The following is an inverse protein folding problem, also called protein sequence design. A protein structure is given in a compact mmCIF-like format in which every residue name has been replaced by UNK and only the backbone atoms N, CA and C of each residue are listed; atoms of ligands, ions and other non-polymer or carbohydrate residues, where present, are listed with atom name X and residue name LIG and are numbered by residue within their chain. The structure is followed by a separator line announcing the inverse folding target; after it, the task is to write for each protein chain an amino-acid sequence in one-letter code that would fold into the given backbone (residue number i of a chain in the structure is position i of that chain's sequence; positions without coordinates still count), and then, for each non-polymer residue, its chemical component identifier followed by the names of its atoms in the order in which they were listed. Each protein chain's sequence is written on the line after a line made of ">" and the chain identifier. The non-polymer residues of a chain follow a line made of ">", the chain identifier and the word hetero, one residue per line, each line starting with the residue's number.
data_IF_600080418626
#
_entry.id   IF_600080418626
#
_cell.length_a   1.000
_cell.length_b   1.000
_cell.length_c   1.000
_cell.angle_alpha   90.00
_cell.angle_beta   90.00
_cell.angle_gamma   90.00
#
_symmetry.space_group_name_H-M   'P 1'
#
loop_
_entity.id
_entity.type
_entity.pdbx_description
1 polymer ?
#
# COMPACT_ATOMS: atom_id res chain seq x y z
N UNK A 1 -13.82 -9.87 34.57
CA UNK A 1 -14.49 -9.38 33.15
C UNK A 1 -13.91 -9.81 31.87
N UNK A 2 -14.90 -10.12 31.21
CA UNK A 2 -14.50 -11.16 29.75
C UNK A 2 -14.67 -10.04 28.99
N UNK A 3 -13.87 -10.58 27.43
CA UNK A 3 -13.68 -9.13 26.26
C UNK A 3 -15.16 -8.66 25.63
N UNK A 4 -16.05 -9.70 25.81
CA UNK A 4 -17.47 -9.03 25.79
C UNK A 4 -17.67 -7.81 26.74
N UNK A 5 -17.66 -7.35 27.71
CA UNK A 5 -17.93 -6.83 28.84
C UNK A 5 -16.57 -5.46 28.83
N UNK A 6 -15.51 -5.91 28.29
CA UNK A 6 -14.97 -4.68 27.74
C UNK A 6 -15.52 -3.75 27.10
N UNK A 7 -15.79 -4.63 25.58
CA UNK A 7 -16.34 -4.01 24.50
C UNK A 7 -17.45 -3.39 24.83
N UNK A 8 -18.50 -3.50 25.47
CA UNK A 8 -19.71 -3.07 26.35
C UNK A 8 -19.23 -1.63 26.86
N UNK A 9 -18.51 -1.73 27.57
CA UNK A 9 -17.72 -0.52 28.11
C UNK A 9 -17.26 0.26 27.14
N UNK A 10 -16.81 0.28 26.09
CA UNK A 10 -16.12 0.76 25.13
C UNK A 10 -17.33 1.51 24.61
N UNK A 11 -18.56 1.12 24.44
CA UNK A 11 -19.96 1.56 23.99
C UNK A 11 -20.26 0.51 22.74
N UNK A 12 -19.77 -0.81 22.61
CA UNK A 12 -20.20 -1.76 21.96
C UNK A 12 -21.13 -2.36 22.03
N UNK A 13 -22.42 -2.67 21.79
CA UNK A 13 -23.72 -3.09 22.34
C UNK A 13 -23.48 -4.24 21.99
N UNK A 14 -24.44 -5.46 22.71
CA UNK A 14 -25.08 -6.72 22.46
C UNK A 14 -25.19 -7.21 21.08
N UNK A 15 -25.98 -6.49 20.49
CA UNK A 15 -26.43 -6.38 19.28
C UNK A 15 -25.60 -6.45 18.09
N UNK A 16 -24.55 -5.43 18.39
CA UNK A 16 -23.16 -5.59 17.61
C UNK A 16 -22.10 -6.58 17.76
N UNK A 17 -22.09 -6.75 18.90
CA UNK A 17 -21.02 -8.39 19.52
C UNK A 17 -21.81 -9.56 18.49
N UNK A 18 -23.10 -10.21 18.99
CA UNK A 18 -23.91 -10.87 18.42
C UNK A 18 -23.90 -10.85 16.52
N UNK A 19 -24.25 -9.86 16.18
CA UNK A 19 -24.22 -9.87 14.57
C UNK A 19 -22.58 -10.30 14.31
N UNK A 20 -21.63 -9.73 15.05
CA UNK A 20 -20.15 -9.76 14.19
C UNK A 20 -19.69 -10.87 15.09
N UNK A 21 -20.06 -11.77 16.04
CA UNK A 21 -19.69 -13.67 15.95
C UNK A 21 -20.06 -13.70 14.81
N UNK A 22 -21.65 -14.29 13.96
CA UNK A 22 -21.92 -14.85 13.49
C UNK A 22 -21.27 -14.50 12.20
N UNK A 23 -21.00 -13.51 11.85
CA UNK A 23 -20.31 -12.88 10.56
C UNK A 23 -19.00 -13.23 10.08
N UNK A 24 -18.03 -13.57 11.79
CA UNK A 24 -16.84 -14.03 11.82
C UNK A 24 -16.70 -15.70 11.36
N UNK A 25 -17.89 -16.36 12.04
CA UNK A 25 -17.95 -17.62 11.81
C UNK A 25 -18.36 -17.92 10.48
N UNK A 26 -18.40 -17.42 9.06
CA UNK A 26 -18.85 -17.47 7.85
C UNK A 26 -17.47 -17.14 7.12
N UNK A 27 -16.68 -15.89 7.41
CA UNK A 27 -15.62 -15.88 7.00
C UNK A 27 -14.28 -16.70 7.64
N UNK A 28 -14.49 -17.86 8.75
CA UNK A 28 -13.42 -18.53 8.86
C UNK A 28 -12.34 -19.09 7.59
N UNK A 29 -12.88 -19.91 6.62
CA UNK A 29 -11.89 -19.79 5.21
C UNK A 29 -10.73 -18.95 4.47
N UNK A 30 -11.60 -17.69 4.60
CA UNK A 30 -10.35 -16.31 4.03
C UNK A 30 -9.66 -16.55 5.31
N UNK A 31 -10.09 -16.26 6.63
CA UNK A 31 -8.56 -16.00 7.53
C UNK A 31 -7.58 -17.29 7.42
N UNK A 32 -7.62 -18.28 6.85
CA UNK A 32 -7.27 -19.70 7.34
C UNK A 32 -6.35 -19.49 5.90
N UNK A 33 -6.88 -18.72 5.16
CA UNK A 33 -6.38 -18.49 3.81
C UNK A 33 -5.24 -17.48 4.07
N UNK A 34 -5.70 -16.44 4.40
CA UNK A 34 -4.66 -15.60 5.02
C UNK A 34 -3.05 -15.65 6.09
N UNK A 35 -3.87 -16.42 6.94
CA UNK A 35 -2.58 -17.17 7.82
C UNK A 35 -1.45 -17.82 6.87
N UNK A 36 -2.29 -18.82 6.16
CA UNK A 36 -1.27 -19.72 4.98
C UNK A 36 -0.08 -18.43 4.62
N UNK A 37 -0.52 -17.26 3.72
CA UNK A 37 -0.31 -16.62 2.93
C UNK A 37 0.90 -15.90 3.97
N UNK A 38 0.45 -15.47 5.33
CA UNK A 38 1.40 -15.04 6.15
C UNK A 38 2.49 -16.00 7.26
N UNK A 39 2.39 -16.79 7.10
CA UNK A 39 3.24 -18.26 7.15
C UNK A 39 4.43 -18.26 6.33
N UNK A 40 3.80 -18.46 5.28
CA UNK A 40 4.98 -18.73 3.80
C UNK A 40 5.62 -17.02 4.00
N UNK A 41 5.13 -15.80 3.93
CA UNK A 41 5.85 -14.68 3.86
C UNK A 41 7.13 -14.76 5.07
N UNK A 42 6.33 -15.04 5.94
CA UNK A 42 6.74 -15.25 7.26
C UNK A 42 8.43 -15.86 7.33
N UNK A 43 8.07 -17.45 6.74
CA UNK A 43 8.77 -18.31 6.14
C UNK A 43 10.37 -17.51 5.54
N UNK A 44 10.14 -16.92 4.15
CA UNK A 44 10.29 -16.29 3.35
C UNK A 44 11.33 -15.16 3.72
N UNK A 45 10.72 -14.30 4.85
CA UNK A 45 11.93 -12.97 5.70
C UNK A 45 12.37 -13.74 6.55
N UNK A 46 12.60 -14.55 7.68
CA UNK A 46 13.11 -15.65 8.30
C UNK A 46 14.38 -16.11 7.30
N UNK A 47 14.00 -16.94 6.20
CA UNK A 47 15.31 -17.61 5.15
C UNK A 47 16.08 -16.39 4.50
N UNK A 48 15.56 -15.31 4.04
CA UNK A 48 16.43 -14.32 3.33
C UNK A 48 17.37 -13.73 4.76
N UNK A 49 17.14 -13.10 5.97
CA UNK A 49 17.78 -12.83 7.27
C UNK A 49 19.02 -14.08 7.39
N UNK A 50 18.39 -15.08 7.43
CA UNK A 50 19.36 -16.20 7.95
C UNK A 50 20.26 -16.05 6.48
N UNK A 51 20.16 -16.38 5.30
CA UNK A 51 20.65 -16.00 4.45
C UNK A 51 21.71 -15.88 4.24
N UNK A 52 21.69 -13.97 4.49
CA UNK A 52 22.51 -12.30 4.84
C UNK A 52 23.12 -12.74 5.92
N UNK A 53 22.81 -13.67 6.57
CA UNK A 53 23.67 -13.52 8.15
C UNK A 53 23.41 -12.12 8.92
N UNK A 54 22.28 -12.21 8.97
CA UNK A 54 21.88 -10.90 9.68
C UNK A 54 22.22 -11.43 11.28
N UNK A 55 22.83 -9.45 11.69
CA UNK A 55 23.92 -9.97 12.78
C UNK A 55 23.51 -8.54 14.01
N UNK A 56 23.93 -8.74 15.18
CA UNK A 56 23.50 -7.66 15.91
C UNK A 56 24.51 -6.83 15.22
N UNK A 57 25.56 -6.49 15.12
CA UNK A 57 26.48 -5.48 14.35
C UNK A 57 26.10 -4.85 13.60
N UNK A 58 24.73 -5.18 12.55
CA UNK A 58 24.09 -4.72 12.12
C UNK A 58 22.91 -4.09 12.19
N UNK A 59 22.48 -3.36 13.51
CA UNK A 59 21.94 -2.70 14.15
C UNK A 59 22.94 -1.04 14.65
N UNK A 60 23.80 -1.41 14.22
CA UNK A 60 24.58 -0.05 15.05
C UNK A 60 24.31 1.23 14.08
N UNK A 61 24.02 2.47 14.54
CA UNK A 61 23.65 3.53 13.86
C UNK A 61 25.37 4.21 13.37
N UNK A 62 24.83 4.55 11.93
CA UNK A 62 25.91 5.28 11.01
C UNK A 62 25.23 6.94 10.93
N UNK A 63 26.45 7.77 11.09
CA UNK A 63 26.30 9.92 11.07
C UNK A 63 26.86 9.65 9.65
N UNK A 64 26.93 10.81 9.43
CA UNK A 64 27.28 12.05 8.04
C UNK A 64 27.11 11.47 6.79
N UNK A 65 28.80 10.68 6.16
CA UNK A 65 28.66 9.63 4.96
C UNK A 65 27.78 8.55 4.53
N UNK A 66 27.95 7.89 5.98
CA UNK A 66 27.50 6.44 6.19
C UNK A 66 28.36 5.79 5.14
N UNK A 67 29.75 5.62 4.89
CA UNK A 67 30.43 4.77 4.59
C UNK A 67 30.77 3.59 5.06
N UNK A 68 30.61 2.40 4.20
CA UNK A 68 30.61 0.90 4.79
C UNK A 68 29.51 0.68 5.86
N UNK A 69 28.56 1.54 5.75
CA UNK A 69 27.63 1.28 6.51
C UNK A 69 26.81 -0.18 6.01
N UNK A 70 27.14 -1.52 7.02
CA UNK A 70 27.12 -2.81 6.79
C UNK A 70 25.46 -3.59 6.90
N UNK A 71 24.98 -2.21 7.87
CA UNK A 71 23.33 -2.84 8.23
C UNK A 71 22.42 -1.98 7.45
N UNK A 72 22.69 -1.00 6.76
CA UNK A 72 22.26 -0.74 5.25
C UNK A 72 22.26 -1.25 4.27
N UNK A 73 23.84 -1.58 3.87
CA UNK A 73 23.57 -2.70 2.90
C UNK A 73 23.39 -4.27 2.82
N UNK A 74 23.38 -4.77 4.17
CA UNK A 74 22.51 -6.19 4.52
C UNK A 74 20.93 -5.94 4.40
N UNK A 75 20.50 -4.89 4.78
CA UNK A 75 19.11 -4.68 4.70
C UNK A 75 18.74 -4.77 3.32
N UNK A 76 19.12 -4.17 2.28
CA UNK A 76 19.25 -3.97 0.62
C UNK A 76 19.41 -5.53 0.63
N UNK A 77 20.53 -6.24 0.47
CA UNK A 77 20.28 -7.51 0.27
C UNK A 77 19.17 -8.59 0.37
N UNK A 78 18.77 -8.58 1.85
CA UNK A 78 17.45 -8.82 2.51
C UNK A 78 16.62 -8.88 1.84
N UNK A 79 16.29 -7.33 0.88
CA UNK A 79 14.82 -6.61 0.20
C UNK A 79 15.20 -7.42 -1.25
N UNK A 80 16.16 -7.51 -1.65
CA UNK A 80 16.50 -7.76 -2.98
C UNK A 80 16.22 -9.40 -3.04
N UNK A 81 16.51 -10.07 -1.71
CA UNK A 81 16.66 -11.71 -1.67
C UNK A 81 15.33 -12.18 -1.71
N UNK A 82 14.23 -11.53 -0.82
CA UNK A 82 12.69 -11.57 -0.65
C UNK A 82 12.19 -11.63 -1.82
N UNK A 83 12.31 -10.20 -2.56
CA UNK A 83 11.30 -9.66 -3.91
C UNK A 83 12.30 -11.04 -5.04
N UNK A 84 13.23 -11.54 -5.25
CA UNK A 84 13.98 -12.07 -5.69
C UNK A 84 14.54 -11.54 -7.84
N UNK A 85 15.35 -10.21 -6.58
CA UNK A 85 15.43 -8.70 -7.67
C UNK A 85 17.28 -9.18 -7.36
N UNK A 86 17.77 -8.36 -8.15
CA UNK A 86 19.39 -8.04 -8.35
C UNK A 86 19.74 -7.65 -7.26
N UNK A 87 18.86 -6.41 -6.99
CA UNK A 87 19.44 -5.28 -6.09
C UNK A 87 17.65 -4.82 -5.09
N UNK A 88 18.12 -3.78 -4.35
CA UNK A 88 17.47 -3.27 -3.43
C UNK A 88 17.73 -1.76 -3.30
N UNK A 89 17.27 -0.58 -3.39
CA UNK A 89 17.62 0.40 -2.53
C UNK A 89 16.35 0.52 -1.35
N UNK A 90 16.87 0.53 0.04
CA UNK A 90 16.04 0.54 1.21
C UNK A 90 16.89 1.81 1.97
N UNK A 91 16.05 2.72 2.38
CA UNK A 91 16.70 4.09 2.78
C UNK A 91 15.34 5.05 3.53
N UNK A 92 15.85 5.77 4.52
CA UNK A 92 15.53 6.53 5.22
C UNK A 92 15.64 7.63 4.57
N UNK A 93 16.04 7.90 4.18
CA UNK A 93 16.23 9.36 2.79
C UNK A 93 15.06 9.15 1.76
N UNK A 94 14.53 8.37 1.35
CA UNK A 94 13.17 8.16 0.92
C UNK A 94 12.27 8.27 1.38
N UNK A 95 11.66 9.72 1.27
CA UNK A 95 10.95 10.18 2.67
C UNK A 95 9.19 9.57 2.83
N UNK A 96 9.15 8.92 1.45
CA UNK A 96 7.63 8.34 1.74
C UNK A 96 7.30 7.53 -0.18
N UNK A 97 6.04 6.93 -0.02
CA UNK A 97 5.84 6.06 -1.02
C UNK A 97 5.94 7.22 -2.22
N UNK A 98 5.60 7.94 -2.22
CA UNK A 98 5.57 8.98 -4.02
C UNK A 98 7.09 9.73 -3.97
N UNK A 99 8.02 9.90 -3.21
CA UNK A 99 9.19 9.77 -3.31
C UNK A 99 9.84 9.31 -4.23
N UNK A 100 9.88 7.41 -3.45
CA UNK A 100 10.39 6.26 -3.99
C UNK A 100 10.00 6.47 -5.48
N UNK A 101 8.60 7.02 -5.91
CA UNK A 101 8.25 6.38 -7.36
C UNK A 101 8.48 7.82 -8.40
N UNK A 102 8.66 8.89 -7.46
CA UNK A 102 9.53 10.03 -8.12
C UNK A 102 11.13 9.45 -8.68
N UNK A 103 11.60 9.19 -7.28
CA UNK A 103 13.09 8.89 -7.74
C UNK A 103 12.47 7.69 -8.65
N UNK A 104 12.05 5.98 -8.75
CA UNK A 104 12.48 5.40 -9.93
C UNK A 104 12.15 5.87 -11.21
N UNK A 105 11.03 7.01 -11.05
CA UNK A 105 11.16 7.31 -12.74
C UNK A 105 11.71 8.29 -13.20
N UNK A 106 12.50 9.15 -12.16
CA UNK A 106 13.28 10.46 -12.78
C UNK A 106 14.74 9.89 -13.22
N UNK A 107 15.02 8.53 -12.12
CA UNK A 107 16.46 7.85 -12.44
C UNK A 107 16.23 7.30 -13.69
N UNK A 108 14.98 7.16 -14.33
CA UNK A 108 15.19 6.06 -15.60
C UNK A 108 14.31 6.32 -16.38
N UNK A 109 13.83 7.47 -16.82
CA UNK A 109 13.79 8.56 -17.72
C UNK A 109 14.34 9.53 -17.52
N UNK A 110 14.54 9.77 -19.20
CA UNK A 110 15.37 11.20 -19.97
C UNK A 110 14.44 11.79 -20.68
N UNK A 111 15.05 13.65 -20.98
CA UNK A 111 14.63 13.89 -22.27
C UNK A 111 14.19 13.26 -23.25
N UNK A 112 12.75 13.01 -24.07
CA UNK A 112 12.56 12.49 -24.78
C UNK A 112 11.55 11.12 -24.76
N UNK A 113 12.21 10.28 -24.00
CA UNK A 113 11.15 9.37 -23.44
C UNK A 113 9.41 9.52 -23.32
N UNK A 114 9.29 8.19 -23.31
CA UNK A 114 7.92 8.39 -23.13
C UNK A 114 7.15 7.32 -21.77
N UNK A 115 6.52 7.47 -20.85
CA UNK A 115 5.99 7.25 -19.80
C UNK A 115 4.32 6.76 -20.26
N UNK A 116 4.64 5.37 -19.99
CA UNK A 116 2.92 4.55 -19.96
C UNK A 116 2.45 4.10 -18.98
N UNK A 117 0.87 4.59 -18.42
CA UNK A 117 0.44 3.99 -17.69
C UNK A 117 -0.74 2.95 -18.27
N UNK A 118 -0.77 1.49 -18.20
CA UNK A 118 -1.27 0.70 -19.32
C UNK A 118 -2.44 0.36 -18.20
N UNK A 119 -2.49 1.06 -17.07
CA UNK A 119 -4.22 0.89 -16.18
C UNK A 119 -5.07 2.44 -15.56
N UNK A 120 -5.28 3.10 -16.78
CA UNK A 120 -5.56 4.04 -16.20
C UNK A 120 -4.94 5.03 -15.33
N UNK A 121 -5.21 6.33 -15.09
CA UNK A 121 -4.58 7.36 -14.63
C UNK A 121 -3.72 6.54 -13.61
N UNK A 122 -2.31 7.08 -12.99
CA UNK A 122 -1.89 7.18 -11.36
C UNK A 122 -2.33 7.65 -10.56
N UNK A 123 -2.09 6.98 -9.17
CA UNK A 123 -2.65 7.74 -7.99
C UNK A 123 -2.05 9.50 -7.84
N UNK A 124 -3.15 9.69 -7.43
CA UNK A 124 -3.01 11.60 -7.36
C UNK A 124 -1.83 12.10 -6.98
N UNK A 125 -1.21 11.67 -6.20
CA UNK A 125 -0.11 12.52 -6.02
C UNK A 125 1.34 12.63 -7.05
N UNK A 126 0.98 11.22 -7.72
CA UNK A 126 1.53 11.48 -9.37
C UNK A 126 1.70 12.42 -9.75
N UNK A 127 0.69 12.62 -10.16
CA UNK A 127 -0.15 13.64 -11.00
C UNK A 127 0.75 15.34 -11.21
N UNK A 128 1.35 15.15 -10.01
CA UNK A 128 1.99 16.26 -10.12
C UNK A 128 4.02 15.97 -10.30
N UNK A 129 4.30 14.94 -9.81
CA UNK A 129 5.32 14.36 -10.62
C UNK A 129 5.35 13.92 -11.89
N UNK A 130 4.45 13.66 -12.53
CA UNK A 130 4.49 13.37 -13.99
C UNK A 130 4.33 14.56 -14.57
N UNK A 131 2.86 15.46 -14.52
CA UNK A 131 3.35 16.50 -14.78
C UNK A 131 1.83 16.37 -15.99
N UNK A 132 1.07 15.81 -15.38
CA UNK A 132 -0.58 15.64 -15.88
C UNK A 132 -1.05 16.85 -15.29
N UNK A 133 -0.75 17.49 -13.72
CA UNK A 133 -1.21 18.35 -13.39
C UNK A 133 0.13 19.67 -13.29
N UNK A 134 0.06 20.84 -13.57
CA UNK A 134 1.12 21.34 -14.18
C UNK A 134 2.26 21.79 -12.60
N UNK A 135 3.28 21.58 -12.22
CA UNK A 135 3.81 21.26 -11.17
C UNK A 135 5.08 21.65 -11.33
N UNK A 136 6.74 22.64 -11.03
CA UNK A 136 7.63 22.98 -11.52
C UNK A 136 8.22 21.50 -10.55
N UNK A 137 9.01 21.32 -11.43
CA UNK A 137 9.98 20.06 -11.30
C UNK A 137 9.51 18.67 -11.69
N UNK A 138 8.18 18.85 -12.21
CA UNK A 138 7.89 17.49 -12.86
C UNK A 138 8.60 17.14 -13.90
N UNK A 139 8.62 15.30 -14.16
CA UNK A 139 8.68 14.95 -15.48
C UNK A 139 8.78 15.43 -16.49
N UNK A 140 7.53 16.42 -17.05
CA UNK A 140 6.99 17.25 -18.33
C UNK A 140 7.76 18.55 -18.20
N UNK A 141 8.61 18.99 -17.36
CA UNK A 141 9.21 19.81 -17.62
C UNK A 141 10.99 19.39 -17.88
N UNK A 142 11.12 18.20 -17.63
CA UNK A 142 12.56 17.85 -18.29
C UNK A 142 12.02 17.13 -19.27
N UNK A 143 10.77 17.35 -20.03
CA UNK A 143 11.13 16.69 -21.41
C UNK A 143 10.96 15.04 -21.23
N UNK A 144 9.61 14.52 -20.94
CA UNK A 144 9.56 13.37 -20.68
C UNK A 144 8.17 13.03 -21.13
N UNK A 145 7.10 12.44 -21.37
CA UNK A 145 6.14 12.59 -22.16
C UNK A 145 5.42 11.22 -21.44
N UNK A 146 4.01 11.73 -21.25
CA UNK A 146 3.10 10.60 -20.79
C UNK A 146 1.94 10.25 -21.45
N UNK A 147 1.73 9.04 -21.13
CA UNK A 147 0.40 8.22 -21.84
C UNK A 147 -0.41 7.49 -21.23
N UNK A 148 -1.92 7.30 -20.86
CA UNK A 148 -2.07 6.09 -20.44
C UNK A 148 -3.23 5.77 -21.10
N UNK A 149 -3.45 4.32 -20.94
CA UNK A 149 -4.46 3.35 -21.38
C UNK A 149 -5.74 3.39 -20.49
N UNK A 150 -7.10 3.61 -21.05
CA UNK A 150 -7.85 3.66 -20.20
C UNK A 150 -8.23 1.99 -19.69
N UNK A 151 -8.84 1.28 -18.72
CA UNK A 151 -9.17 0.07 -18.47
C UNK A 151 -10.83 -0.06 -19.22
N UNK A 152 -11.05 -1.48 -19.81
CA UNK A 152 -12.45 -1.47 -19.91
C UNK A 152 -13.32 -2.26 -18.93
N UNK A 153 -14.44 -2.31 -19.12
CA UNK A 153 -15.80 -2.67 -18.28
C UNK A 153 -15.12 -3.40 -17.15
N UNK A 154 -15.41 -3.29 -16.07
CA UNK A 154 -15.45 -4.26 -15.17
C UNK A 154 -13.81 -3.83 -14.78
N UNK A 155 -12.79 -3.51 -15.05
CA UNK A 155 -11.14 -3.25 -14.82
C UNK A 155 -10.53 -4.01 -15.63
N UNK A 156 -10.96 -4.85 -16.79
CA UNK A 156 -10.11 -5.38 -17.65
C UNK A 156 -9.13 -4.74 -18.48
N UNK A 157 -7.95 -4.73 -18.99
CA UNK A 157 -6.87 -4.61 -19.51
C UNK A 157 -7.85 -4.31 -21.07
N UNK A 158 -7.21 -3.35 -21.80
CA UNK A 158 -7.47 -3.06 -22.88
C UNK A 158 -6.04 -3.25 -23.76
N UNK A 159 -6.11 -4.51 -23.72
CA UNK A 159 -4.87 -4.89 -24.13
C UNK A 159 -4.53 -4.48 -26.34
N UNK A 160 -5.90 -4.15 -27.02
CA UNK A 160 -5.34 -3.62 -28.42
C UNK A 160 -4.88 -2.00 -28.23
N UNK A 161 -5.44 -1.15 -26.79
CA UNK A 161 -5.09 -0.14 -26.75
C UNK A 161 -3.53 0.32 -26.62
N UNK A 162 -2.82 -0.45 -25.65
CA UNK A 162 -1.94 -1.01 -24.72
C UNK A 162 -1.42 -1.11 -25.94
N UNK A 163 -1.22 -1.85 -26.90
CA UNK A 163 -0.14 -2.33 -28.18
C UNK A 163 -0.41 -1.07 -28.60
N UNK A 164 -1.34 -0.27 -29.23
CA UNK A 164 -1.50 1.01 -30.02
C UNK A 164 -0.66 2.33 -29.59
N UNK A 165 -1.04 2.07 -27.89
CA UNK A 165 0.09 2.99 -27.27
C UNK A 165 1.63 3.14 -27.34
N UNK A 166 1.79 1.94 -27.61
CA UNK A 166 3.54 1.70 -27.38
C UNK A 166 4.04 2.02 -28.37
N UNK A 167 5.45 2.83 -28.18
CA UNK A 167 6.02 3.28 -29.54
C UNK A 167 7.37 3.22 -28.65
N UNK A 168 8.46 3.87 -29.97
CA UNK A 168 9.56 3.66 -30.26
C UNK A 168 9.88 4.69 -28.47
N UNK A 169 9.24 5.68 -28.26
CA UNK A 169 9.51 6.53 -27.08
C UNK A 169 9.36 6.07 -25.89
N UNK A 170 8.54 4.98 -26.07
CA UNK A 170 7.51 4.41 -24.43
C UNK A 170 8.94 3.76 -23.68
N UNK A 171 9.53 4.32 -22.57
CA UNK A 171 10.81 3.40 -22.43
C UNK A 171 10.10 2.99 -20.82
N UNK A 172 9.53 3.49 -20.05
CA UNK A 172 8.97 2.66 -18.71
C UNK A 172 7.28 2.41 -18.72
N UNK A 173 7.06 1.24 -18.23
CA UNK A 173 5.89 1.46 -18.29
C UNK A 173 5.53 1.17 -16.69
N UNK A 174 4.53 1.96 -16.15
CA UNK A 174 4.04 2.03 -14.61
C UNK A 174 2.38 1.50 -14.23
N UNK A 175 3.20 0.19 -13.55
CA UNK A 175 1.72 -0.42 -13.18
C UNK A 175 1.26 0.10 -11.61
N UNK A 176 0.04 0.57 -11.28
CA UNK A 176 -0.33 0.74 -9.97
C UNK A 176 -1.24 -0.33 -9.06
N UNK A 177 -0.61 -1.34 -8.89
CA UNK A 177 -1.15 -2.58 -8.21
C UNK A 177 -2.64 -2.68 -7.41
N UNK A 178 -2.60 -1.53 -6.36
CA UNK A 178 -3.83 -1.36 -5.65
C UNK A 178 -4.47 -0.33 -6.06
N UNK A 179 -5.94 -0.39 -6.08
CA UNK A 179 -6.71 0.54 -6.87
C UNK A 179 -7.06 2.34 -6.06
N UNK A 180 -6.42 2.29 -4.80
CA UNK A 180 -6.34 3.61 -4.24
C UNK A 180 -7.91 3.94 -4.40
N UNK A 181 -8.34 5.25 -4.75
CA UNK A 181 -9.58 6.03 -4.45
C UNK A 181 -10.15 5.56 -5.61
N UNK A 182 -10.15 4.54 -6.72
CA UNK A 182 -10.55 3.87 -7.80
C UNK A 182 -11.60 3.29 -7.71
N UNK A 183 -12.35 2.77 -8.15
CA UNK A 183 -13.23 1.58 -7.69
C UNK A 183 -12.91 -0.04 -8.61
N UNK A 184 -12.09 0.66 -9.46
CA UNK A 184 -11.09 -1.12 -10.33
C UNK A 184 -10.76 -1.67 -8.95
N UNK A 185 -10.84 -2.97 -9.48
CA UNK A 185 -10.21 -4.41 -8.45
C UNK A 185 -8.43 -3.73 -8.34
N UNK A 186 -7.93 -4.07 -7.42
CA UNK A 186 -6.63 -4.29 -6.98
C UNK A 186 -5.96 -5.62 -7.84
N UNK A 187 -5.16 -5.38 -8.72
CA UNK A 187 -4.38 -6.81 -9.32
C UNK A 187 -3.33 -7.71 -8.54
N UNK A 188 -3.91 -8.91 -9.16
CA UNK A 188 -3.18 -10.33 -9.14
C UNK A 188 -1.71 -10.06 -8.96
N UNK A 189 -0.37 -10.94 -8.26
CA UNK A 189 0.55 -11.05 -8.98
C UNK A 189 0.62 -11.46 -10.43
N UNK A 190 -0.71 -12.36 -10.89
CA UNK A 190 -0.43 -13.39 -11.53
C UNK A 190 -1.08 -12.05 -13.23
N UNK A 191 -1.95 -11.22 -12.83
CA UNK A 191 -2.69 -10.67 -13.49
C UNK A 191 -1.50 -9.76 -13.80
N UNK A 192 -0.69 -8.98 -13.20
CA UNK A 192 0.35 -8.19 -13.22
C UNK A 192 1.64 -8.94 -14.28
N UNK A 193 1.58 -10.31 -13.68
CA UNK A 193 2.69 -10.88 -14.79
C UNK A 193 2.13 -10.97 -16.49
N UNK A 194 1.35 -11.21 -16.52
CA UNK A 194 0.73 -11.27 -17.71
C UNK A 194 0.66 -10.07 -18.37
N UNK A 195 0.07 -8.57 -18.17
CA UNK A 195 0.33 -8.03 -18.31
C UNK A 195 1.89 -7.34 -18.74
N UNK A 196 3.03 -7.66 -17.83
CA UNK A 196 4.29 -7.24 -18.02
C UNK A 196 4.73 -8.42 -19.30
N UNK A 197 4.22 -9.36 -19.52
CA UNK A 197 4.34 -10.11 -20.23
C UNK A 197 4.04 -10.20 -22.34
N UNK A 198 2.85 -9.31 -22.32
CA UNK A 198 2.13 -8.49 -23.00
C UNK A 198 3.03 -7.23 -23.50
N UNK A 199 3.11 -6.66 -22.45
CA UNK A 199 3.78 -5.03 -22.71
C UNK A 199 5.35 -5.34 -23.25
N UNK A 200 5.96 -6.65 -22.87
CA UNK A 200 6.95 -6.96 -23.31
C UNK A 200 7.52 -7.91 -24.44
N UNK A 201 6.30 -7.94 -25.18
CA UNK A 201 6.21 -8.70 -26.22
C UNK A 201 6.00 -7.69 -27.66
N UNK A 202 5.26 -6.52 -26.96
CA UNK A 202 5.17 -5.38 -28.10
C UNK A 202 6.56 -4.79 -28.27
N UNK A 203 7.27 -4.63 -27.06
CA UNK A 203 8.49 -4.09 -26.98
C UNK A 203 9.48 -4.41 -25.66
N UNK A 204 10.42 -4.89 -26.26
CA UNK A 204 11.11 -6.54 -25.49
C UNK A 204 12.10 -5.36 -24.09
N UNK A 205 12.75 -4.13 -24.69
CA UNK A 205 13.36 -3.15 -24.13
C UNK A 205 12.56 -2.64 -23.05
N UNK A 206 11.64 -2.58 -23.14
CA UNK A 206 10.75 -1.51 -21.71
C UNK A 206 10.42 -2.03 -20.52
N UNK A 207 11.35 -0.94 -19.48
CA UNK A 207 10.64 -1.69 -18.15
C UNK A 207 9.78 -1.18 -17.32
N UNK A 208 9.16 -2.30 -16.72
CA UNK A 208 7.91 -2.05 -16.54
C UNK A 208 8.34 -2.19 -14.53
N UNK A 209 7.85 -0.89 -13.93
CA UNK A 209 7.49 -0.58 -13.03
C UNK A 209 6.33 -0.70 -12.21
N UNK A 210 6.33 -1.72 -10.70
CA UNK A 210 5.32 -1.60 -10.55
C UNK A 210 5.38 -0.91 -8.95
N UNK A 211 4.29 -0.31 -9.27
CA UNK A 211 3.67 0.55 -7.60
C UNK A 211 3.04 -0.12 -6.72
N UNK A 212 3.73 -1.24 -5.90
CA UNK A 212 3.54 -1.73 -5.11
C UNK A 212 2.65 -1.85 -3.63
N UNK A 213 2.54 -0.50 -3.60
CA UNK A 213 2.13 -0.05 -2.32
C UNK A 213 0.91 -0.71 -1.94
N UNK A 214 0.64 -1.32 -0.56
CA UNK A 214 -0.81 -2.11 -0.18
C UNK A 214 -0.55 -3.61 -0.62
N UNK A 215 0.44 -4.04 -1.51
CA UNK A 215 -0.55 -5.29 -2.16
C UNK A 215 1.24 -6.27 -1.92
N UNK A 216 2.25 -5.46 -1.09
CA UNK A 216 3.46 -6.50 -0.14
C UNK A 216 2.84 -7.70 0.67
N UNK A 217 3.47 -8.80 0.29
CA UNK A 217 3.04 -9.72 1.55
C UNK A 217 1.23 -10.01 1.57
N UNK A 218 0.38 -9.66 0.68
CA UNK A 218 -0.89 -9.93 0.26
C UNK A 218 -0.88 -11.35 -0.31
N UNK A 219 0.29 -11.60 -1.48
CA UNK A 219 0.75 -12.68 -2.13
C UNK A 219 1.76 -13.61 -1.97
N UNK A 220 2.00 -14.50 -2.30
CA UNK A 220 3.38 -15.62 -1.36
C UNK A 220 4.49 -14.84 -2.74
N UNK A 221 3.84 -14.14 -3.69
CA UNK A 221 4.99 -13.83 -4.66
C UNK A 221 5.16 -12.70 -5.07
N UNK A 222 5.65 -11.78 -5.31
CA UNK A 222 5.66 -10.41 -5.27
C UNK A 222 6.21 -10.13 -6.93
N UNK A 223 5.98 -8.46 -7.52
CA UNK A 223 5.63 -8.55 -8.99
C UNK A 223 6.50 -8.84 -9.63
N UNK A 224 7.94 -8.08 -8.98
CA UNK A 224 9.51 -9.18 -9.63
C UNK A 224 9.57 -10.74 -9.78
N UNK A 225 8.41 -11.44 -9.06
CA UNK A 225 8.91 -12.48 -9.64
C UNK A 225 7.83 -12.99 -10.85
N UNK A 226 7.49 -12.18 -11.05
CA UNK A 226 6.52 -12.42 -12.34
C UNK A 226 6.62 -11.48 -13.95
N UNK A 227 7.94 -10.65 -13.35
CA UNK A 227 8.80 -9.80 -14.42
C UNK A 227 9.32 -8.53 -14.45
N UNK A 228 8.39 -7.74 -13.42
CA UNK A 228 8.81 -6.73 -13.53
C UNK A 228 10.14 -6.44 -12.61
N UNK A 229 10.85 -5.27 -13.50
CA UNK A 229 12.57 -4.66 -13.66
C UNK A 229 12.32 -4.12 -12.28
N UNK A 230 11.08 -3.52 -11.68
CA UNK A 230 10.97 -2.82 -10.56
C UNK A 230 9.79 -2.52 -9.57
N UNK A 231 10.09 -3.29 -8.66
CA UNK A 231 8.85 -3.06 -7.34
C UNK A 231 9.20 -1.55 -6.47
N UNK A 232 8.41 -0.81 -6.23
CA UNK A 232 8.50 0.34 -5.89
C UNK A 232 7.70 0.52 -4.49
N UNK A 233 7.91 0.88 -3.26
CA UNK A 233 6.82 1.23 -2.46
C UNK A 233 7.23 1.80 -1.12
N UNK A 234 6.94 2.09 0.28
CA UNK A 234 6.88 2.75 1.06
C UNK A 234 7.17 2.06 2.27
N UNK A 235 7.63 2.31 3.00
CA UNK A 235 8.00 1.66 4.75
C UNK A 235 6.84 1.63 5.83
N UNK A 236 6.34 3.25 5.25
CA UNK A 236 5.78 3.29 6.95
C UNK A 236 3.89 2.97 5.92
N UNK A 237 4.26 1.87 5.03
CA UNK A 237 2.79 1.09 4.36
C UNK A 237 3.21 -0.94 5.27
N UNK A 238 3.00 -1.70 4.39
CA UNK A 238 2.68 -3.19 4.64
C UNK A 238 4.39 -3.14 5.50
N UNK A 239 5.30 -3.01 4.17
CA UNK A 239 6.81 -3.75 4.87
C UNK A 239 7.06 -3.14 6.08
N UNK A 240 6.86 -2.03 6.50
CA UNK A 240 7.89 -1.49 7.77
C UNK A 240 7.25 -2.18 8.54
N UNK A 241 5.49 -2.98 9.13
CA UNK A 241 5.25 -3.59 9.85
C UNK A 241 4.85 -2.79 11.02
N UNK A 242 4.65 -0.92 10.64
CA UNK A 242 4.11 -0.75 11.66
C UNK A 242 5.33 -0.10 12.76
N UNK A 243 6.49 0.06 12.41
CA UNK A 243 7.99 0.34 13.16
C UNK A 243 8.45 1.28 12.02
N UNK A 244 8.71 1.31 11.08
CA UNK A 244 9.76 2.03 10.40
C UNK A 244 8.98 3.56 10.38
N UNK A 245 9.74 4.49 11.19
CA UNK A 245 9.24 5.41 11.16
C UNK A 245 9.30 6.58 9.95
N UNK A 246 9.89 6.18 8.69
CA UNK A 246 9.65 6.58 7.52
C UNK A 246 10.63 5.97 6.62
N UNK A 247 10.57 6.32 4.99
CA UNK A 247 11.59 5.34 4.37
C UNK A 247 11.18 4.99 3.41
N UNK A 248 11.32 4.46 2.06
CA UNK A 248 11.06 4.02 0.70
C UNK A 248 12.20 2.66 0.50
N UNK A 249 11.33 1.97 -0.39
CA UNK A 249 12.16 1.09 -1.31
C UNK A 249 11.99 0.89 -2.59
N UNK A 250 12.87 0.50 -3.16
CA UNK A 250 12.98 0.19 -4.53
C UNK A 250 13.91 -1.13 -4.97
N UNK A 251 13.44 -2.36 -5.34
CA UNK A 251 13.52 -3.57 -5.58
C UNK A 251 13.74 -3.91 -7.24
N UNK A 252 15.21 -4.30 -7.88
CA UNK A 252 14.71 -4.57 -9.46
C UNK A 252 16.42 -4.92 -9.95
N UNK A 253 16.24 -4.87 -11.25
CA UNK A 253 17.36 -5.28 -12.02
C UNK A 253 18.67 -4.11 -11.21
N UNK A 254 19.74 -4.58 -11.30
CA UNK A 254 20.98 -4.07 -10.49
C UNK A 254 21.33 -2.16 -11.21
N UNK A 255 21.08 -2.32 -12.78
CA UNK A 255 21.24 -0.94 -13.50
C UNK A 255 20.24 0.21 -13.25
N UNK A 256 19.01 -0.02 -12.96
CA UNK A 256 17.74 0.49 -12.64
C UNK A 256 17.89 0.77 -11.18
N UNK A 257 18.29 0.15 -9.75
CA UNK A 257 18.95 0.47 -8.62
C UNK A 257 20.16 1.39 -8.69
N UNK A 258 20.94 1.04 -9.28
CA UNK A 258 22.21 2.04 -9.36
C UNK A 258 21.88 3.48 -10.17
N UNK A 259 21.16 3.33 -10.65
CA UNK A 259 20.22 5.05 -11.17
C UNK A 259 19.46 5.51 -9.92
N UNK A 260 18.56 4.71 -9.40
CA UNK A 260 18.52 5.35 -8.92
C UNK A 260 19.07 5.71 -7.14
N UNK A 261 20.02 5.03 -6.96
CA UNK A 261 21.22 5.37 -6.01
C UNK A 261 22.00 6.51 -6.11
N UNK A 262 22.45 6.56 -7.46
CA UNK A 262 22.76 8.09 -8.04
C UNK A 262 21.91 9.46 -8.38
N UNK A 263 20.45 9.38 -8.27
CA UNK A 263 19.58 10.26 -8.12
C UNK A 263 19.05 10.55 -6.71
N UNK A 264 18.73 9.61 -5.91
CA UNK A 264 18.96 9.77 -4.60
C UNK A 264 19.67 10.52 -3.96
N UNK A 265 21.17 10.52 -4.26
CA UNK A 265 21.83 10.93 -3.53
C UNK A 265 23.28 11.83 -4.68
N UNK A 266 24.00 11.63 -5.90
CA UNK A 266 24.55 12.13 -6.77
C UNK A 266 24.85 11.53 -7.35
N UNK A 267 25.17 12.17 -9.27
CA UNK A 267 25.95 10.97 -9.64
C UNK A 267 27.68 10.57 -9.40
N UNK A 268 28.10 9.71 -9.31
CA UNK A 268 29.51 9.26 -8.76
C UNK A 268 29.44 8.83 -7.38
N UNK A 269 28.84 8.99 -6.98
CA UNK A 269 28.26 9.11 -5.03
C UNK A 269 27.36 7.65 -4.74
N UNK A 270 26.15 7.66 -5.84
CA UNK A 270 25.24 6.55 -5.56
C UNK A 270 25.01 5.73 -3.89
N UNK A 271 24.88 4.51 -4.42
CA UNK A 271 24.95 3.65 -2.71
C UNK A 271 25.93 3.72 -1.41
N UNK A 272 27.06 4.16 -2.01
CA UNK A 272 27.92 4.73 -0.87
C UNK A 272 28.14 5.38 -0.30
N UNK A 273 26.96 6.04 0.03
CA UNK A 273 26.63 7.28 0.88
C UNK A 273 25.07 7.63 1.35
N UNK A 274 24.59 7.70 2.48
CA UNK A 274 23.47 7.64 3.21
C UNK A 274 23.71 6.86 4.17
N UNK A 275 23.57 7.73 5.62
CA UNK A 275 23.96 6.96 7.06
C UNK A 275 22.43 6.31 7.58
N UNK A 276 22.40 6.14 7.99
CA UNK A 276 21.49 4.86 8.58
C UNK A 276 20.43 5.88 9.68
N UNK A 277 21.06 6.88 10.02
CA UNK A 277 20.70 7.37 11.49
C UNK A 277 20.23 6.79 12.47
N UNK A 278 20.06 5.35 12.99
CA UNK A 278 19.76 4.68 13.82
C UNK A 278 18.67 3.91 14.00
N UNK A 279 17.85 4.02 12.52
CA UNK A 279 16.60 3.31 12.51
C UNK A 279 16.71 2.24 11.93
N UNK A 280 17.61 1.38 11.39
CA UNK A 280 17.86 0.12 11.07
C UNK A 280 17.07 -0.94 12.31
N UNK A 281 16.81 -0.60 13.31
CA UNK A 281 16.39 -1.88 14.58
C UNK A 281 14.74 -1.52 14.04
N UNK A 282 14.04 -0.61 13.77
CA UNK A 282 12.82 -0.61 13.22
C UNK A 282 12.27 -1.38 12.07
N UNK A 283 13.72 -1.00 10.85
CA UNK A 283 13.39 -1.31 9.99
C UNK A 283 13.40 -3.05 9.61
N UNK A 284 14.51 -3.39 10.28
CA UNK A 284 14.33 -4.77 10.32
C UNK A 284 13.02 -5.65 11.14
N UNK A 285 13.30 -5.10 11.93
CA UNK A 285 12.51 -5.51 13.22
C UNK A 285 10.77 -5.41 12.45
N UNK A 286 10.47 -3.94 11.93
CA UNK A 286 9.41 -4.23 10.84
C UNK A 286 8.67 -4.58 9.61
N UNK A 287 10.27 -5.18 8.98
CA UNK A 287 9.89 -5.89 7.86
C UNK A 287 10.08 -7.88 8.58
N UNK A 288 10.04 -8.09 9.70
CA UNK A 288 10.12 -9.38 10.23
C UNK A 288 8.84 -9.34 10.57
N UNK A 289 8.06 -8.15 11.08
CA UNK A 289 6.54 -8.56 11.52
C UNK A 289 5.29 -7.62 10.66
N UNK A 290 6.20 -8.01 9.56
CA UNK A 290 5.43 -7.10 8.10
C UNK A 290 4.30 -8.64 7.68
N UNK A 291 4.94 -9.61 7.86
CA UNK A 291 4.08 -10.65 6.95
C UNK A 291 2.76 -10.20 8.02
N UNK A 292 2.72 -10.65 9.83
CA UNK A 292 1.74 -10.83 10.18
C UNK A 292 0.81 -9.67 10.21
N UNK A 293 1.28 -8.17 10.24
CA UNK A 293 0.44 -7.21 10.39
C UNK A 293 -0.12 -7.09 8.86
N UNK A 294 0.70 -7.22 8.10
CA UNK A 294 -0.29 -7.51 6.35
C UNK A 294 -1.63 -8.43 6.72
N UNK A 295 -1.10 -9.44 7.74
CA UNK A 295 -2.91 -10.66 7.57
C UNK A 295 -3.37 -10.26 8.50
N UNK A 296 -3.12 -9.40 9.83
CA UNK A 296 -4.09 -8.37 10.69
C UNK A 296 -5.10 -7.88 9.66
N UNK A 297 -3.93 -6.50 9.00
CA UNK A 297 -5.47 -5.62 8.06
C UNK A 297 -5.80 -6.44 7.01
N UNK A 298 -5.88 -7.70 6.39
CA UNK A 298 -6.20 -8.02 5.27
C UNK A 298 -7.20 -8.64 6.19
N UNK A 299 -7.41 -9.32 7.15
CA UNK A 299 -8.66 -9.99 7.79
C UNK A 299 -9.35 -8.92 8.54
N UNK A 300 -8.79 -7.20 8.59
CA UNK A 300 -10.14 -6.60 8.90
C UNK A 300 -10.59 -6.19 7.76
N UNK A 301 -10.23 -6.41 6.40
CA UNK A 301 -10.77 -5.64 5.59
C UNK A 301 -12.12 -7.04 4.83
N UNK A 302 -11.49 -8.11 5.11
CA UNK A 302 -12.60 -9.03 4.67
C UNK A 302 -13.46 -8.80 5.81
N UNK A 303 -13.29 -8.42 6.74
CA UNK A 303 -14.17 -8.67 8.08
C UNK A 303 -15.87 -7.68 8.33
N UNK A 304 -14.95 -6.49 7.42
CA UNK A 304 -15.27 -5.24 7.07
C UNK A 304 -16.37 -5.53 6.31
N UNK A 305 -15.72 -6.05 4.48
CA UNK A 305 -16.77 -6.55 3.80
C UNK A 305 -17.68 -7.20 3.96
N UNK A 306 -17.51 -8.15 5.10
CA UNK A 306 -18.33 -9.64 5.18
C UNK A 306 -19.66 -8.86 5.96
N UNK A 307 -19.54 -7.62 7.34
CA UNK A 307 -19.97 -7.25 8.17
C UNK A 307 -21.14 -6.16 6.93
N UNK A 308 -20.62 -5.54 6.14
CA UNK A 308 -20.90 -4.35 5.43
C UNK A 308 -22.00 -5.04 4.02
N UNK A 309 -21.48 -6.22 3.65
CA UNK A 309 -22.33 -6.45 3.04
C UNK A 309 -23.36 -7.67 3.15
N UNK A 310 -23.66 -8.32 4.24
CA UNK A 310 -24.43 -8.65 5.60
C UNK A 310 -25.25 -7.20 5.29
N UNK A 311 -25.55 -6.33 5.73
CA UNK A 311 -26.64 -5.17 5.72
C UNK A 311 -26.64 -4.81 4.19
N UNK A 312 -26.41 -5.49 3.17
CA UNK A 312 -26.71 -4.75 2.24
C UNK A 312 -26.10 -3.78 1.26
N UNK A 313 -24.61 -3.32 1.99
CA UNK A 313 -24.18 -2.79 1.28
C UNK A 313 -23.15 -2.91 0.17
N UNK A 314 -22.72 -2.18 -0.81
CA UNK A 314 -21.86 -2.68 -1.89
C UNK A 314 -20.53 -2.47 -1.25
N UNK A 315 -19.53 -3.61 -1.39
CA UNK A 315 -18.05 -3.62 -0.94
C UNK A 315 -17.34 -4.13 -2.27
N UNK A 316 -16.03 -3.85 -2.14
CA UNK A 316 -15.35 -3.84 -3.08
C UNK A 316 -13.87 -4.25 -2.40
N UNK A 317 -13.27 -5.13 -2.60
CA UNK A 317 -13.41 -6.41 -2.99
C UNK A 317 -14.64 -6.79 -2.22
N UNK A 318 -15.56 -8.24 -2.26
CA UNK A 318 -16.23 -8.76 -1.40
C UNK A 318 -15.47 -9.62 -0.55
N UNK A 319 -16.33 -9.73 0.40
CA UNK A 319 -15.50 -10.96 1.81
C UNK A 319 -15.24 -12.06 1.32
N UNK A 320 -15.40 -12.72 -0.14
CA UNK A 320 -14.94 -13.98 -0.32
C UNK A 320 -14.19 -14.01 -1.63
N UNK A 321 -13.91 -12.82 -2.27
CA UNK A 321 -12.52 -12.65 -3.01
C UNK A 321 -11.58 -12.51 -2.23
N UNK A 322 -10.65 -13.11 -3.46
CA UNK A 322 -8.79 -13.17 -2.62
C UNK A 322 -8.13 -12.08 -2.55
N UNK A 323 -7.61 -11.46 -1.12
CA UNK A 323 -7.23 -10.08 -1.42
C UNK A 323 -6.14 -10.06 -2.19
N UNK A 324 -5.90 -8.48 -2.85
CA UNK A 324 -4.71 -8.13 -3.81
C UNK A 324 -4.20 -7.34 -3.11
N UNK A 325 -4.65 -6.38 -1.98
CA UNK A 325 -4.19 -5.28 -1.50
C UNK A 325 -5.02 -5.51 -0.03
N UNK A 326 -4.22 -4.41 0.97
CA UNK A 326 -5.60 -4.14 2.14
C UNK A 326 -6.67 -3.23 2.55
N UNK A 327 -6.69 -2.87 1.40
CA UNK A 327 -7.64 -1.68 0.85
C UNK A 327 -9.29 -2.53 0.97
N UNK A 328 -10.60 -2.01 2.27
CA UNK A 328 -11.46 -2.19 1.73
C UNK A 328 -12.25 -0.86 1.38
N UNK A 329 -13.09 -0.96 0.48
CA UNK A 329 -13.97 0.21 -0.18
C UNK A 329 -15.50 -0.15 0.35
N UNK A 330 -16.17 0.59 0.78
CA UNK A 330 -17.55 0.27 1.70
C UNK A 330 -18.76 1.77 0.57
N UNK A 331 -19.35 1.27 -0.11
CA UNK A 331 -20.67 2.60 -0.60
C UNK A 331 -21.42 2.64 0.50
N UNK A 332 -21.66 3.60 1.34
CA UNK A 332 -22.08 4.25 2.39
C UNK A 332 -23.60 4.58 1.80
N UNK A 333 -23.52 4.38 0.65
CA UNK A 333 -25.08 5.59 0.21
C UNK A 333 -25.18 6.81 0.51
N UNK A 334 -24.63 7.71 1.37
CA UNK A 334 -24.54 8.64 1.99
C UNK A 334 -23.16 9.60 2.74
N UNK A 335 -23.50 10.95 2.34
CA UNK A 335 -22.54 11.98 3.56
C UNK A 335 -22.38 11.14 5.27
N UNK A 336 -23.48 10.80 5.47
CA UNK A 336 -24.28 10.91 6.84
C UNK A 336 -23.42 9.38 7.55
N UNK A 337 -23.34 8.67 6.39
CA UNK A 337 -23.17 7.12 6.24
C UNK A 337 -21.45 7.49 6.69
N UNK A 338 -20.55 8.22 5.37
CA UNK A 338 -19.35 8.29 6.12
C UNK A 338 -18.65 8.74 7.36
N UNK A 339 -19.66 10.01 7.67
CA UNK A 339 -19.59 10.27 8.49
C UNK A 339 -19.38 9.43 10.24
N UNK A 340 -20.57 9.04 10.17
CA UNK A 340 -21.25 7.88 11.26
C UNK A 340 -19.67 6.55 10.88
N UNK A 341 -19.32 6.04 9.92
CA UNK A 341 -18.43 5.13 9.73
C UNK A 341 -17.20 5.91 10.08
N UNK A 342 -16.38 6.49 10.04
CA UNK A 342 -14.79 7.39 9.85
C UNK A 342 -15.25 7.51 11.68
N UNK A 343 -16.25 8.50 12.14
CA UNK A 343 -16.30 8.38 13.83
C UNK A 343 -16.15 7.45 14.55
N UNK A 344 -16.54 6.03 13.92
CA UNK A 344 -16.39 4.59 14.84
C UNK A 344 -15.08 4.62 14.38
N UNK A 345 -14.15 4.17 13.56
CA UNK A 345 -12.83 4.22 13.04
C UNK A 345 -12.02 5.01 14.54
N UNK A 346 -12.31 6.31 14.14
CA UNK A 346 -11.66 7.15 15.07
C UNK A 346 -11.60 7.13 16.72
N UNK A 347 -13.03 6.49 17.04
CA UNK A 347 -12.88 6.30 18.10
C UNK A 347 -12.14 5.22 18.77
N UNK A 348 -12.30 4.36 17.64
CA UNK A 348 -11.26 2.76 18.32
C UNK A 348 -9.93 3.06 18.52
N UNK A 349 -9.35 4.49 17.56
CA UNK A 349 -7.89 4.39 17.77
C UNK A 349 -7.38 4.30 18.72
N UNK A 350 -5.86 3.90 19.03
CA UNK A 350 -5.19 4.23 20.37
C UNK A 350 -4.92 5.72 20.37
N UNK A 351 -4.41 6.62 19.35
CA UNK A 351 -4.22 7.84 19.16
C UNK A 351 -5.03 8.97 19.01
N UNK A 352 -5.51 9.57 19.86
CA UNK A 352 -6.44 10.85 19.13
C UNK A 352 -8.01 10.22 18.85
N UNK A 353 -8.59 9.41 20.02
CA UNK A 353 -9.35 8.86 20.21
C UNK A 353 -10.84 9.54 20.15
N UNK A 354 -10.40 10.52 20.96
CA UNK A 354 -11.45 11.49 21.32
C UNK A 354 -11.44 12.96 20.47
N UNK A 355 -10.98 12.79 19.44
CA UNK A 355 -10.69 13.77 18.07
C UNK A 355 -12.15 13.11 17.24
N UNK A 356 -13.22 14.15 16.59
CA UNK A 356 -14.39 14.05 15.70
C UNK A 356 -13.99 14.25 14.77
N UNK A 357 -13.51 13.21 13.55
CA UNK A 357 -13.69 13.31 12.40
C UNK A 357 -14.71 14.20 11.58
N UNK A 358 -14.53 15.20 10.65
CA UNK A 358 -15.29 16.08 10.18
C UNK A 358 -15.03 16.03 9.05
N UNK A 359 -15.66 16.06 6.99
CA UNK A 359 -15.38 16.26 6.35
C UNK A 359 -14.61 17.86 5.84
N UNK A 360 -13.64 17.70 5.43
CA UNK A 360 -13.32 19.55 5.04
C UNK A 360 -12.43 19.50 3.48
N UNK A 361 -11.98 20.82 2.99
CA UNK A 361 -11.47 20.86 1.96
C UNK A 361 -9.90 20.16 1.96
N UNK A 362 -9.79 19.17 2.08
CA UNK A 362 -7.68 18.88 2.04
C UNK A 362 -7.17 19.66 0.80
N UNK A 363 -5.77 20.04 0.83
CA UNK A 363 -5.34 20.50 -0.09
C UNK A 363 -4.72 19.44 -1.79
N UNK A 364 -5.09 19.26 -2.55
CA UNK A 364 -4.74 18.87 -3.79
C UNK A 364 -6.05 18.12 -4.62
N UNK A 365 -7.17 17.97 -3.55
CA UNK A 365 -8.54 17.17 -3.54
C UNK A 365 -9.75 18.53 -4.22
N UNK A 366 -10.31 18.25 -5.34
CA UNK A 366 -11.73 18.61 -5.74
C UNK A 366 -13.15 18.89 -4.63
N UNK A 367 -13.03 17.48 -4.18
CA UNK A 367 -14.28 17.40 -3.20
C UNK A 367 -13.88 17.52 -1.92
N UNK A 368 -14.53 18.00 -0.64
CA UNK A 368 -13.86 17.41 1.01
C UNK A 368 -13.70 16.01 1.13
N UNK A 369 -12.77 15.82 2.06
CA UNK A 369 -12.34 14.47 2.03
C UNK A 369 -12.77 13.85 3.66
N UNK A 370 -13.49 13.47 4.28
CA UNK A 370 -13.61 12.82 5.83
C UNK A 370 -11.93 12.02 5.66
N UNK A 371 -11.20 11.82 7.04
CA UNK A 371 -10.05 10.79 7.32
C UNK A 371 -10.17 10.83 8.98
N UNK A 372 -10.17 9.60 9.42
CA UNK A 372 -9.93 9.17 10.11
C UNK A 372 -8.99 8.20 10.67
N UNK A 373 -8.15 8.59 11.07
CA UNK A 373 -6.46 7.83 11.61
C UNK A 373 -6.12 8.24 12.80
N UNK A 374 -5.76 7.38 13.41
CA UNK A 374 -5.04 7.75 14.80
C UNK A 374 -3.74 6.15 15.46
N UNK A 375 -2.81 7.04 14.38
CA UNK A 375 -1.54 6.25 14.30
C UNK A 375 -0.15 6.77 15.03
N UNK A 376 0.46 5.92 15.41
CA UNK A 376 1.65 6.01 15.72
C UNK A 376 2.73 7.17 14.93
N UNK A 377 2.83 6.60 13.51
CA UNK A 377 3.44 7.10 12.83
C UNK A 377 2.43 7.69 11.67
N UNK A 378 2.84 9.11 11.64
CA UNK A 378 1.85 9.75 10.41
C UNK A 378 1.62 9.64 9.24
N UNK A 379 0.70 9.38 8.51
CA UNK A 379 0.41 8.73 7.20
C UNK A 379 0.54 7.24 7.25
N UNK A 380 0.95 6.55 7.90
CA UNK A 380 1.25 5.15 7.99
C UNK A 380 -0.20 4.42 7.85
N UNK A 381 -0.60 3.97 6.37
CA UNK A 381 -1.97 3.24 5.95
C UNK A 381 -1.82 1.68 6.65
N UNK A 382 -0.54 1.25 7.05
CA UNK A 382 -0.56 0.09 7.38
C UNK A 382 -1.62 -0.16 8.78
N UNK A 383 -1.65 0.85 9.66
CA UNK A 383 -2.34 1.18 10.93
C UNK A 383 -3.66 1.31 11.09
N UNK A 384 -4.71 1.57 11.63
CA UNK A 384 -6.04 0.84 11.15
C UNK A 384 -6.52 2.95 10.98
N UNK A 385 -6.94 2.79 9.55
CA UNK A 385 -7.66 4.28 9.37
C UNK A 385 -8.64 4.06 8.28
N UNK A 386 -9.65 5.14 8.19
CA UNK A 386 -10.34 5.21 6.99
C UNK A 386 -10.44 6.52 6.54
N UNK A 387 -10.81 6.46 4.78
CA UNK A 387 -11.15 7.74 4.56
C UNK A 387 -11.63 7.58 3.02
N UNK A 388 -12.43 9.02 2.83
CA UNK A 388 -12.82 9.27 1.11
C UNK A 388 -13.18 10.38 0.64
N UNK A 389 -13.14 10.78 -0.17
CA UNK A 389 -13.72 11.85 -1.11
C UNK A 389 -15.75 11.89 -0.77
N UNK A 390 -16.07 12.91 -0.33
CA UNK A 390 -17.64 13.19 -0.09
C UNK A 390 -18.16 13.19 -1.38
N UNK A 391 -18.10 12.21 -2.09
CA UNK A 391 -18.68 12.37 -3.54
C UNK A 391 -19.47 11.06 -3.93
N UNK A 392 -20.70 11.29 -4.51
CA UNK A 392 -20.99 9.73 -5.12
C UNK A 392 -19.93 9.40 -5.53
N UNK A 393 -20.03 7.48 -4.97
CA UNK A 393 -21.15 6.65 -4.55
C UNK A 393 -21.07 6.51 -2.92
N UNK A 394 -20.49 8.04 -2.62
CA UNK A 394 -20.19 7.88 -0.41
C UNK A 394 -19.08 6.65 -0.51
N UNK A 395 -17.74 6.42 -0.85
CA UNK A 395 -17.31 5.47 -0.56
C UNK A 395 -16.52 5.62 0.52
N UNK A 396 -16.01 4.54 1.58
CA UNK A 396 -14.78 5.22 2.56
C UNK A 396 -14.05 3.77 2.03
N UNK A 397 -12.86 3.93 2.02
CA UNK A 397 -11.89 3.36 2.03
C UNK A 397 -11.31 3.18 3.32
N UNK A 398 -11.64 1.46 4.10
CA UNK A 398 -11.05 1.15 4.97
C UNK A 398 -9.69 0.57 4.98
N UNK A 399 -8.53 0.73 5.91
CA UNK A 399 -7.40 -0.45 5.90
C UNK A 399 -6.66 -0.22 7.04
N UNK A 400 -5.61 -1.05 6.90
CA UNK A 400 -4.50 -1.12 8.44
C UNK A 400 -5.31 -2.10 9.17
N UNK A 401 -4.41 -2.23 10.34
CA UNK A 401 -4.53 -2.34 11.76
C UNK A 401 -3.59 -3.11 12.06
N UNK A 402 -2.79 -2.80 12.73
CA UNK A 402 -1.60 -3.44 13.32
C UNK A 402 -1.54 -4.79 13.96
N UNK A 403 -2.57 -4.91 14.23
CA UNK A 403 -3.15 -6.39 14.97
C UNK A 403 -4.80 -6.39 14.71
N UNK A 404 -5.16 -7.54 14.40
CA UNK A 404 -6.47 -8.42 13.93
C UNK A 404 -7.57 -7.54 14.88
N UNK A 405 -7.26 -7.45 15.97
CA UNK A 405 -8.15 -7.09 17.51
C UNK A 405 -8.41 -5.49 17.28
N UNK A 406 -7.42 -4.85 16.97
CA UNK A 406 -7.53 -3.68 16.74
C UNK A 406 -8.79 -3.32 15.43
N UNK A 407 -8.20 -3.91 14.71
CA UNK A 407 -8.88 -3.35 13.22
C UNK A 407 -10.57 -4.36 13.47
N UNK A 408 -10.62 -5.62 14.33
CA UNK A 408 -12.02 -5.68 14.93
C UNK A 408 -12.77 -4.67 15.45
N UNK A 409 -12.17 -4.36 16.58
CA UNK A 409 -12.27 -3.26 17.67
C UNK A 409 -12.95 -2.01 16.31
N UNK A 410 -12.06 -1.38 15.26
CA UNK A 410 -12.65 -0.45 14.61
C UNK A 410 -13.87 -0.79 13.93
N UNK A 411 -14.31 -1.88 13.28
CA UNK A 411 -15.35 -2.05 13.02
C UNK A 411 -16.71 -2.22 13.42
N UNK A 412 -16.53 -2.81 15.08
CA UNK A 412 -17.46 -2.85 15.81
C UNK A 412 -17.59 -1.66 16.23
N UNK A 413 -17.54 -0.79 16.19
CA UNK A 413 -17.47 0.94 16.85
C UNK A 413 -18.13 1.54 15.56
N UNK A 414 -17.67 1.26 14.30
CA UNK A 414 -18.22 1.37 13.19
C UNK A 414 -19.70 1.23 12.85
N UNK A 415 -19.43 0.16 13.14
CA UNK A 415 -21.43 -0.34 13.02
C UNK A 415 -22.43 -0.07 14.71
N UNK A 416 -21.82 0.31 15.56
CA UNK A 416 -22.64 0.80 16.36
C UNK A 416 -22.79 2.46 16.58
N UNK A 417 -21.65 3.20 15.90
CA UNK A 417 -21.90 4.71 15.07
C UNK A 417 -23.13 4.58 13.95
N UNK A 418 -22.99 3.46 13.03
CA UNK A 418 -23.99 3.40 12.45
C UNK A 418 -25.25 2.97 12.78
N UNK A 419 -25.70 2.30 13.41
CA UNK A 419 -26.74 2.08 14.44
C UNK A 419 -27.48 2.79 15.03
N UNK A 420 -26.34 3.84 15.85
CA UNK A 420 -26.78 4.64 17.02
C UNK A 420 -27.80 6.08 15.93
N UNK A 421 -26.80 6.41 14.85
CA UNK A 421 -27.34 7.25 13.82
C UNK A 421 -28.86 6.91 12.95
N UNK A 422 -29.13 5.58 13.10
CA UNK A 422 -30.43 5.00 12.69
C UNK A 422 -30.15 4.56 10.94
N UNK A 423 -28.19 4.34 10.98
CA UNK A 423 -28.59 4.05 9.05
C UNK A 423 -28.33 2.98 8.46
N UNK A 424 -28.25 1.87 9.80
CA UNK A 424 -28.26 0.48 9.81
C UNK A 424 -29.53 -0.08 10.58
N UNK A 425 -29.78 -1.65 10.87
CA UNK A 425 -30.36 -2.26 11.28
C UNK A 425 -29.73 -3.94 11.71
N UNK A 426 -29.46 -4.40 12.68
CA UNK A 426 -28.98 -5.72 13.14
C UNK A 426 -29.46 -6.70 13.57
#
# INVERSE_FOLDING_TARGET
>A
MTTNELYAQMGVSQRVLDFSAAVLAEIAPQFAHIDAVAEHNQAKVIQAMQENRLAAMHFNPSTGYGYDDDGRDNLERIYARIFGTEAALVRPQITCGTHALALALAANLLPGDELLSPVGAPYDTLAGVIGTRPTPGSLAEYGVSYRQVELLEGGAFDYDGIRAAINDKTKLITIQRSKGYATRPSYSVEQIGQLIAFCKQCKPDVICMVDNCYGEFVETDEPTNVGADMAVGSLIKNLGGGLAPTGGYICGRQDLIDRCAYRLTAPGLGREVGANLGVLPAFYQGLFLAPTVVSSAAKGAVFAAACYEKLGFRVVPSSREVRRDIIQAVELKSRAGMVAFCKGIQAAAPVDSYVTPEPWAMPGYEDEVIMAAGAFIQGASIELSADGPIREPYAVYFQGGLTWYHAKLGILMSLQNMLDAGLIEL
#
